data_IF_021231438586
#
_entry.id   IF_021231438586
#
_cell.length_a   1.000
_cell.length_b   1.000
_cell.length_c   1.000
_cell.angle_alpha   90.00
_cell.angle_beta   90.00
_cell.angle_gamma   90.00
#
_symmetry.space_group_name_H-M   'P 1'
#
loop_
_entity.id
_entity.type
_entity.pdbx_description
1 polymer ?
#
# COMPACT_ATOMS: atom_id res chain seq x y z
N UNK A 1 1.90 -8.99 15.61
CA UNK A 1 3.26 -8.75 14.84
C UNK A 1 4.29 -7.38 14.59
N UNK A 2 4.89 -7.68 14.28
CA UNK A 2 6.35 -6.56 14.16
C UNK A 2 7.03 -6.39 12.87
N UNK A 3 7.55 -5.53 12.33
CA UNK A 3 7.88 -5.17 11.03
C UNK A 3 9.30 -5.66 10.36
N UNK A 4 9.83 -6.10 10.07
CA UNK A 4 11.22 -7.56 9.91
C UNK A 4 12.29 -6.04 9.42
N UNK A 5 11.63 -5.09 9.30
CA UNK A 5 12.78 -4.07 8.69
C UNK A 5 13.05 -2.88 9.76
N UNK A 6 12.04 -2.58 10.84
CA UNK A 6 12.34 -1.40 11.34
C UNK A 6 11.57 -2.08 13.00
N UNK A 7 11.14 -3.02 13.12
CA UNK A 7 10.27 -3.69 14.62
C UNK A 7 9.63 -3.04 14.88
N UNK A 8 8.97 -1.60 14.45
CA UNK A 8 7.62 -1.45 14.66
C UNK A 8 6.54 -2.36 14.77
N UNK A 9 5.45 -1.86 15.04
CA UNK A 9 3.89 -2.62 14.92
C UNK A 9 3.86 -2.97 13.14
N UNK A 10 2.98 -3.87 13.15
CA UNK A 10 2.42 -3.79 11.55
C UNK A 10 0.34 -4.25 11.96
N UNK A 11 -0.14 -3.72 10.57
CA UNK A 11 -1.52 -4.13 10.80
C UNK A 11 -1.45 -4.76 10.05
N UNK A 12 -2.81 -5.61 9.90
CA UNK A 12 -2.95 -7.39 8.77
C UNK A 12 -4.03 -7.05 8.05
N UNK A 13 -4.07 -7.21 6.77
CA UNK A 13 -5.45 -7.39 6.23
C UNK A 13 -5.18 -8.18 4.76
N UNK A 14 -6.42 -8.49 4.36
CA UNK A 14 -6.99 -9.43 3.64
C UNK A 14 -6.71 -8.39 2.40
N UNK A 15 -6.20 -9.33 1.59
CA UNK A 15 -5.98 -9.02 -0.18
C UNK A 15 -7.24 -8.92 -0.59
N UNK A 16 -7.22 -7.26 -1.34
CA UNK A 16 -8.77 -7.26 -2.17
C UNK A 16 -8.91 -7.82 -3.35
N UNK A 17 -9.94 -8.83 -3.83
CA UNK A 17 -10.00 -9.39 -4.74
C UNK A 17 -9.73 -9.17 -5.76
N UNK A 18 -9.71 -7.21 -6.16
CA UNK A 18 -9.73 -6.81 -7.22
C UNK A 18 -8.44 -6.41 -7.82
N UNK A 19 -7.80 -6.57 -6.77
CA UNK A 19 -6.00 -6.61 -7.08
C UNK A 19 -5.04 -7.59 -6.56
N UNK A 20 -5.89 -8.80 -6.37
CA UNK A 20 -5.31 -9.74 -6.45
C UNK A 20 -4.02 -10.35 -7.45
N UNK A 21 -4.37 -10.87 -8.01
CA UNK A 21 -3.77 -10.95 -9.57
C UNK A 21 -3.05 -10.10 -9.85
N UNK A 22 -2.81 -9.00 -9.64
CA UNK A 22 -1.71 -8.36 -9.77
C UNK A 22 -0.26 -7.89 -8.90
N UNK A 23 -0.58 -8.67 -7.87
CA UNK A 23 0.46 -9.01 -6.63
C UNK A 23 1.41 -10.51 -7.21
N UNK A 24 2.64 -9.78 -6.88
CA UNK A 24 4.04 -10.79 -7.34
C UNK A 24 3.53 -11.96 -6.32
N UNK A 25 2.76 -12.32 -4.95
CA UNK A 25 2.30 -13.08 -4.63
C UNK A 25 0.71 -13.56 -3.98
N UNK A 26 1.07 -14.63 -3.56
CA UNK A 26 -0.61 -15.46 -3.88
C UNK A 26 -1.21 -16.05 -2.45
N UNK A 27 -0.32 -15.23 -1.69
CA UNK A 27 -0.69 -15.22 -0.15
C UNK A 27 -2.55 -14.43 0.06
N UNK A 28 -3.25 -14.66 0.61
CA UNK A 28 -4.18 -14.36 0.93
C UNK A 28 -4.59 -12.93 1.53
N UNK A 29 -3.16 -12.76 2.31
CA UNK A 29 -2.92 -11.34 3.19
C UNK A 29 -1.57 -10.87 3.14
N UNK A 30 -1.64 -9.36 3.87
CA UNK A 30 -0.42 -8.45 3.83
C UNK A 30 -0.40 -8.36 5.42
N UNK A 31 0.67 -7.72 5.76
CA UNK A 31 1.04 -6.66 7.00
C UNK A 31 1.88 -5.93 6.24
N UNK A 32 0.98 -4.86 6.91
CA UNK A 32 1.86 -2.90 6.62
C UNK A 32 2.23 -2.70 7.77
N UNK A 33 3.62 -2.21 7.71
CA UNK A 33 4.22 -1.75 8.71
C UNK A 33 3.50 -0.28 9.25
N UNK A 34 3.65 0.29 10.43
CA UNK A 34 3.12 1.20 10.80
C UNK A 34 4.01 2.85 10.68
N UNK A 35 5.26 2.82 10.14
CA UNK A 35 6.36 3.54 10.48
C UNK A 35 6.77 3.62 9.15
N UNK A 36 7.39 2.15 8.75
CA UNK A 36 8.05 2.37 7.18
C UNK A 36 7.52 1.83 5.93
N UNK A 37 6.15 1.87 6.42
CA UNK A 37 5.07 1.49 5.11
C UNK A 37 5.61 0.46 4.49
N UNK A 38 6.35 -0.75 4.63
CA UNK A 38 6.81 -1.53 4.07
C UNK A 38 5.81 -2.66 4.41
N UNK A 39 5.25 -3.43 2.85
CA UNK A 39 4.05 -4.28 2.89
C UNK A 39 4.96 -5.22 2.65
N UNK A 40 4.34 -6.63 3.06
CA UNK A 40 4.96 -8.25 3.39
C UNK A 40 3.54 -8.80 3.08
N UNK A 41 3.58 -10.18 2.75
CA UNK A 41 2.79 -10.51 2.87
C UNK A 41 2.61 -11.99 3.97
N UNK A 42 1.08 -12.61 4.02
CA UNK A 42 1.23 -13.09 5.25
C UNK A 42 -0.41 -14.38 4.93
N UNK A 43 0.40 -15.51 5.45
CA UNK A 43 -0.79 -16.15 5.29
C UNK A 43 -2.21 -16.50 6.00
N UNK A 44 -2.33 -15.94 6.80
CA UNK A 44 -3.44 -15.84 7.86
C UNK A 44 -3.82 -14.20 8.39
N UNK A 45 -3.99 -13.97 7.11
CA UNK A 45 -5.12 -12.15 7.20
C UNK A 45 -6.59 -12.28 8.55
N UNK A 46 -6.88 -11.24 8.77
CA UNK A 46 -8.18 -11.25 9.47
C UNK A 46 -9.24 -11.08 8.34
N UNK A 47 -10.44 -11.38 8.58
CA UNK A 47 -11.50 -11.26 7.90
C UNK A 47 -11.96 -9.81 6.95
N UNK A 48 -11.72 -8.97 8.39
CA UNK A 48 -12.09 -7.90 8.33
C UNK A 48 -11.23 -6.87 8.10
N UNK A 49 -10.97 -5.73 6.97
CA UNK A 49 -9.83 -5.01 6.84
C UNK A 49 -9.46 -4.05 8.65
N UNK A 50 -8.27 -3.63 8.67
CA UNK A 50 -8.05 -3.18 10.12
C UNK A 50 -8.19 -1.85 9.50
N UNK A 51 -8.14 -0.88 10.80
CA UNK A 51 -7.85 1.02 10.69
C UNK A 51 -7.07 1.18 10.23
N UNK A 52 -6.87 1.58 8.96
CA UNK A 52 -5.31 2.00 8.20
C UNK A 52 -4.37 3.52 8.85
N UNK A 53 -5.78 4.20 9.51
CA UNK A 53 -5.03 5.75 10.04
C UNK A 53 -4.18 5.60 11.19
N UNK A 54 -3.83 3.75 11.70
CA UNK A 54 -2.91 3.50 12.67
C UNK A 54 -1.93 3.54 11.68
N UNK A 55 -1.59 3.34 10.66
CA UNK A 55 -0.70 3.65 9.78
C UNK A 55 -0.04 5.47 9.40
N UNK A 56 -1.35 5.75 9.03
CA UNK A 56 -1.20 7.12 8.34
C UNK A 56 -2.86 7.70 8.01
N UNK A 57 -2.57 8.87 8.52
CA UNK A 57 -4.00 9.43 8.06
C UNK A 57 -4.34 10.30 6.43
N UNK A 58 -3.18 9.43 6.20
CA UNK A 58 -3.32 9.74 4.58
C UNK A 58 -4.26 8.67 3.87
N UNK A 59 -4.79 7.75 4.52
CA UNK A 59 -5.48 6.55 4.02
C UNK A 59 -6.55 7.36 3.84
N UNK A 60 -7.50 6.37 3.23
CA UNK A 60 -9.33 6.54 3.24
C UNK A 60 -9.72 5.61 4.57
N UNK A 61 -11.12 6.17 4.96
CA UNK A 61 -11.56 5.36 5.97
C UNK A 61 -12.81 3.75 5.52
N UNK A 62 -12.20 3.62 3.94
CA UNK A 62 -12.99 2.46 3.50
C UNK A 62 -11.38 1.78 3.40
N UNK A 63 -12.22 0.50 4.25
CA UNK A 63 -11.38 -0.38 4.57
C UNK A 63 -10.56 -1.58 3.45
N UNK A 64 -11.62 -1.67 2.42
CA UNK A 64 -10.89 -2.24 1.00
C UNK A 64 -10.35 -1.10 -0.09
N UNK A 65 -10.58 -0.10 -0.25
CA UNK A 65 -9.86 1.17 -0.54
C UNK A 65 -8.50 1.36 -0.29
N UNK A 66 -8.09 1.40 1.23
CA UNK A 66 -6.91 1.62 2.35
C UNK A 66 -5.97 -0.07 1.58
N UNK A 67 -6.82 -0.90 1.75
CA UNK A 67 -5.67 -2.33 1.16
C UNK A 67 -5.76 -2.06 -0.24
N UNK A 68 -6.36 -1.91 -0.90
CA UNK A 68 -6.04 -1.51 -3.00
C UNK A 68 -4.77 -0.45 -2.22
N UNK A 69 -4.64 0.72 -1.61
CA UNK A 69 -3.03 1.52 -1.80
C UNK A 69 -1.96 1.03 -1.01
N UNK A 70 -2.63 -0.07 0.03
CA UNK A 70 -1.53 -0.67 0.64
C UNK A 70 -0.74 -1.75 0.13
N UNK A 71 -1.67 -2.14 -1.04
CA UNK A 71 -0.99 -3.66 -2.49
C UNK A 71 -0.49 -2.76 -3.13
N UNK A 72 -0.55 -1.41 -3.69
CA UNK A 72 -0.04 -0.42 -4.16
C UNK A 72 1.10 -0.09 -3.64
N UNK A 73 1.38 0.03 -2.22
CA UNK A 73 2.90 0.63 -1.71
C UNK A 73 3.54 -0.44 -2.15
N UNK A 74 3.59 -1.89 -1.86
CA UNK A 74 4.10 -3.01 -2.02
C UNK A 74 4.96 -3.08 -3.73
N UNK A 75 4.22 -2.53 -4.54
CA UNK A 75 4.18 -2.69 -6.04
C UNK A 75 5.28 -1.85 -6.11
N UNK A 76 5.17 -0.34 -5.88
CA UNK A 76 6.19 0.55 -6.24
C UNK A 76 7.15 0.57 -4.69
N UNK A 77 7.66 -0.03 -4.11
CA UNK A 77 8.31 -0.32 -3.52
C UNK A 77 9.98 -0.77 -4.96
N UNK A 78 9.34 -1.93 -5.63
CA UNK A 78 10.02 -2.07 -6.68
C UNK A 78 9.18 -2.02 -8.28
N UNK A 79 9.12 -0.50 -8.17
CA UNK A 79 8.01 -0.03 -9.44
C UNK A 79 8.67 -0.63 -10.46
N UNK A 80 10.03 -0.16 -11.11
CA UNK A 80 10.65 -1.72 -12.15
C UNK A 80 10.54 -2.41 -12.51
N UNK A 81 10.04 -3.34 -11.71
CA UNK A 81 9.60 -4.76 -12.02
C UNK A 81 7.97 -4.89 -12.17
N UNK A 82 7.40 -4.11 -11.69
CA UNK A 82 5.74 -4.26 -11.05
C UNK A 82 4.92 -2.84 -11.76
N UNK A 83 5.81 -2.29 -13.09
CA UNK A 83 5.16 -0.70 -13.72
C UNK A 83 3.50 -1.08 -14.28
N UNK A 84 3.64 -2.02 -14.83
CA UNK A 84 2.03 -2.94 -14.84
C UNK A 84 1.07 -3.02 -14.50
N UNK A 85 1.51 -3.65 -13.04
CA UNK A 85 1.13 -3.87 -12.12
C UNK A 85 0.20 -3.04 -11.17
N UNK A 86 1.30 -2.03 -10.81
CA UNK A 86 1.05 -0.63 -10.18
C UNK A 86 0.22 0.28 -11.04
N UNK A 87 0.09 0.47 -12.49
CA UNK A 87 -0.34 1.28 -12.67
C UNK A 87 -2.18 0.54 -12.76
N UNK A 88 -2.40 -0.83 -13.11
CA UNK A 88 -4.00 -1.58 -13.30
C UNK A 88 -4.03 -1.42 -11.47
N UNK A 89 -3.45 -1.55 -10.54
CA UNK A 89 -3.71 -1.50 -8.99
C UNK A 89 -4.43 0.35 -8.94
N UNK A 90 -3.49 1.03 -9.50
CA UNK A 90 -3.98 2.85 -9.50
C UNK A 90 -4.74 2.73 -10.23
N UNK A 91 -5.25 2.45 -11.19
CA UNK A 91 -6.32 2.39 -11.78
C UNK A 91 -7.44 1.89 -11.09
N UNK A 92 -7.69 0.69 -9.98
CA UNK A 92 -8.60 0.31 -9.42
C UNK A 92 -8.82 1.36 -8.26
N UNK A 93 -7.87 1.80 -7.91
CA UNK A 93 -7.72 2.62 -6.18
C UNK A 93 -8.58 4.05 -7.39
N UNK A 94 -8.41 4.49 -8.45
CA UNK A 94 -8.93 5.69 -8.43
C UNK A 94 -10.49 5.63 -8.97
N UNK A 95 -11.11 4.26 -9.40
CA UNK A 95 -12.65 4.15 -9.96
C UNK A 95 -12.90 3.59 -8.46
N UNK A 96 -12.29 3.68 -7.54
CA UNK A 96 -12.57 4.12 -5.96
C UNK A 96 -13.30 5.58 -5.36
N UNK A 97 -12.52 6.46 -6.16
CA UNK A 97 -12.65 7.61 -6.03
C UNK A 97 -11.47 8.21 -5.05
N UNK A 98 -10.00 7.58 -5.17
CA UNK A 98 -9.05 8.22 -4.80
C UNK A 98 -8.04 8.69 -5.56
N UNK A 99 -7.51 9.91 -5.31
CA UNK A 99 -6.23 10.76 -5.93
C UNK A 99 -5.23 9.76 -5.44
N UNK A 100 -4.90 8.97 -6.79
CA UNK A 100 -3.57 8.46 -6.09
C UNK A 100 -2.32 8.88 -6.15
N UNK A 101 -1.98 9.88 -6.50
CA UNK A 101 -0.64 10.80 -6.50
C UNK A 101 -0.82 11.75 -5.73
N UNK A 102 -2.03 12.65 -5.01
CA UNK A 102 -2.25 13.24 -3.92
C UNK A 102 -2.08 11.95 -2.56
N UNK A 103 -2.50 11.10 -2.52
CA UNK A 103 -2.23 9.72 -1.78
C UNK A 103 -0.93 9.78 -1.58
N UNK A 104 -0.08 9.76 -2.27
CA UNK A 104 0.97 9.22 -2.38
C UNK A 104 2.04 10.37 -1.73
N UNK A 105 1.48 12.12 -2.06
CA UNK A 105 1.85 13.23 -1.58
C UNK A 105 1.47 13.42 -0.20
N UNK A 106 0.66 13.08 0.01
CA UNK A 106 0.46 13.08 2.01
C UNK A 106 1.31 12.01 2.55
N UNK A 107 0.93 11.35 1.73
CA UNK A 107 2.46 9.95 2.74
C UNK A 107 3.77 10.63 2.49
N UNK A 108 4.34 11.27 1.34
CA UNK A 108 5.66 11.90 1.53
C UNK A 108 5.81 13.07 2.45
N UNK A 109 4.69 14.09 2.79
CA UNK A 109 4.73 14.64 3.35
C UNK A 109 4.59 14.20 5.00
N UNK A 110 4.20 13.41 5.72
CA UNK A 110 4.00 12.57 6.81
C UNK A 110 4.76 12.17 7.39
N UNK A 111 5.08 13.49 8.30
CA UNK A 111 6.09 13.65 9.79
C UNK A 111 5.84 11.90 9.97
N UNK A 112 5.10 11.42 10.70
CA UNK A 112 4.70 10.88 11.91
C UNK A 112 5.32 9.14 11.09
N UNK A 113 5.23 9.11 9.80
CA UNK A 113 5.73 8.00 9.07
C UNK A 113 7.47 8.28 8.54
N UNK A 114 8.30 7.16 8.44
CA UNK A 114 9.40 7.06 7.66
C UNK A 114 9.26 6.32 6.68
N UNK A 115 8.81 6.39 5.34
CA UNK A 115 8.80 5.44 4.57
C UNK A 115 10.18 4.80 4.10
N UNK A 116 10.59 3.71 3.98
CA UNK A 116 11.61 3.10 3.41
C UNK A 116 11.86 3.09 1.83
N UNK A 117 11.05 3.16 1.57
CA UNK A 117 10.87 3.70 0.11
C UNK A 117 10.86 4.97 -0.04
N UNK A 118 11.17 5.54 -1.01
CA UNK A 118 11.52 6.87 -1.97
C UNK A 118 10.13 7.16 -2.59
N UNK A 119 8.98 7.92 -1.37
CA UNK A 119 7.70 7.95 -1.93
C UNK A 119 7.82 8.77 -2.91
N UNK A 120 8.51 9.77 -2.64
CA UNK A 120 8.35 11.15 -3.86
C UNK A 120 8.63 10.99 -5.11
N UNK A 121 9.70 10.52 -5.01
CA UNK A 121 10.67 9.71 -6.36
C UNK A 121 9.65 8.79 -7.17
N UNK A 122 9.09 7.35 -6.05
CA UNK A 122 8.04 6.89 -6.68
C UNK A 122 6.37 7.57 -7.45
N UNK A 123 6.39 8.59 -6.60
CA UNK A 123 4.96 9.30 -7.17
C UNK A 123 5.02 9.87 -8.80
N UNK A 124 6.29 10.23 -8.22
CA UNK A 124 7.22 10.82 -10.13
C UNK A 124 6.68 10.06 -10.85
N UNK A 125 7.34 8.37 -10.75
CA UNK A 125 7.63 7.74 -11.55
C UNK A 125 5.96 6.93 -12.33
N UNK A 126 5.09 7.03 -11.05
CA UNK A 126 4.01 6.63 -11.68
C UNK A 126 3.26 7.35 -12.31
N UNK A 127 3.50 8.48 -12.06
CA UNK A 127 2.49 9.39 -12.93
C UNK A 127 3.46 9.56 -14.72
N UNK A 128 4.37 9.00 -14.83
CA UNK A 128 4.49 9.09 -15.95
C UNK A 128 3.84 7.90 -16.68
N UNK A 129 3.45 6.75 -16.03
CA UNK A 129 2.49 5.61 -16.55
C UNK A 129 0.94 5.80 -16.60
N UNK A 130 0.30 7.07 -15.97
CA UNK A 130 -0.94 7.06 -15.58
C UNK A 130 -1.72 8.53 -16.30
#
# INVERSE_FOLDING_TARGET
>A
MTCSNCGCPVVSFPIPASVSDCLPDDRPGAVLCTQCLRVAPTDDPPDDYPDFARASDAFPADGETAAVLACLLALVDRLALHRADADAVAGVAERHGVDVLLFLDRLAADTAVTPAVDVSRRRTQLAQLI
#
